data_IF_668304432110
#
_entry.id   IF_668304432110
#
_cell.length_a   1.000
_cell.length_b   1.000
_cell.length_c   1.000
_cell.angle_alpha   90.00
_cell.angle_beta   90.00
_cell.angle_gamma   90.00
#
_symmetry.space_group_name_H-M   'P 1'
#
loop_
_entity.id
_entity.type
_entity.pdbx_description
1 polymer ?
#
# COMPACT_ATOMS: atom_id res chain seq x y z
N UNK A 1 7.94 3.12 10.13
CA UNK A 1 6.97 3.20 9.12
C UNK A 1 5.80 3.56 9.93
N UNK A 2 5.14 4.75 9.86
CA UNK A 2 4.35 5.06 9.93
C UNK A 2 3.12 4.68 9.33
N UNK A 3 2.15 4.00 9.14
CA UNK A 3 1.27 3.94 8.20
C UNK A 3 -0.36 4.35 9.11
N UNK A 4 -0.63 5.44 7.87
CA UNK A 4 -1.90 6.16 7.69
C UNK A 4 -3.03 5.22 6.88
N UNK A 5 -4.53 5.66 7.72
CA UNK A 5 -5.61 5.08 6.38
C UNK A 5 -6.50 5.96 6.12
N UNK A 6 -6.79 5.87 5.07
CA UNK A 6 -7.95 6.68 4.88
C UNK A 6 -9.34 6.63 5.69
N UNK A 7 -9.83 7.94 5.63
CA UNK A 7 -11.36 7.82 6.09
C UNK A 7 -12.00 6.33 5.71
N UNK A 8 -11.82 6.48 4.21
CA UNK A 8 -12.71 4.85 3.34
C UNK A 8 -11.86 3.67 4.09
N UNK A 9 -10.94 3.63 3.85
CA UNK A 9 -10.04 2.43 4.72
C UNK A 9 -10.90 2.05 6.37
N UNK A 10 -10.29 3.11 6.70
CA UNK A 10 -10.79 3.01 8.48
C UNK A 10 -12.34 2.41 8.12
N UNK A 11 -13.04 3.35 8.17
CA UNK A 11 -14.40 3.23 8.19
C UNK A 11 -15.04 1.26 7.91
N UNK A 12 -14.25 1.21 7.00
CA UNK A 12 -14.49 -0.20 6.09
C UNK A 12 -14.06 -1.17 7.10
N UNK A 13 -12.65 -1.27 7.64
CA UNK A 13 -11.93 -2.02 8.31
C UNK A 13 -12.94 -1.95 9.52
N UNK A 14 -13.34 -0.54 9.85
CA UNK A 14 -13.96 -1.29 11.35
C UNK A 14 -15.69 -2.34 11.17
N UNK A 15 -15.91 -1.96 10.11
CA UNK A 15 -17.61 -2.74 10.06
C UNK A 15 -16.94 -3.99 9.19
N UNK A 16 -16.21 -4.25 8.83
CA UNK A 16 -16.00 -5.49 7.99
C UNK A 16 -14.49 -6.56 8.31
N UNK A 17 -15.11 -7.35 9.03
CA UNK A 17 -13.28 -8.71 9.44
C UNK A 17 -13.11 -8.85 8.68
N UNK A 18 -13.55 -9.34 7.45
CA UNK A 18 -12.92 -10.30 6.11
C UNK A 18 -12.14 -9.34 5.72
N UNK A 19 -12.35 -7.82 5.10
CA UNK A 19 -11.66 -6.60 4.36
C UNK A 19 -10.33 -6.67 5.66
N UNK A 20 -10.71 -6.11 6.72
CA UNK A 20 -9.68 -5.84 7.87
C UNK A 20 -8.63 -6.70 7.81
N UNK A 21 -8.84 -8.05 7.71
CA UNK A 21 -7.53 -9.59 7.54
C UNK A 21 -7.01 -9.42 6.38
N UNK A 22 -7.53 -8.91 4.96
CA UNK A 22 -7.02 -8.57 3.59
C UNK A 22 -5.70 -7.46 4.22
N UNK A 23 -6.86 -6.21 4.62
CA UNK A 23 -5.90 -5.08 4.52
C UNK A 23 -3.98 -5.60 5.66
N UNK A 24 -4.19 -6.30 6.84
CA UNK A 24 -3.18 -6.94 7.23
C UNK A 24 -1.94 -7.53 6.65
N UNK A 25 -2.94 -8.68 5.76
CA UNK A 25 -2.11 -9.15 4.79
C UNK A 25 -1.58 -8.31 3.91
N UNK A 26 -1.97 -7.53 3.07
CA UNK A 26 -1.55 -6.61 2.00
C UNK A 26 -0.18 -5.66 2.95
N UNK A 27 -0.40 -5.47 3.84
CA UNK A 27 0.90 -4.91 4.79
C UNK A 27 1.55 -5.86 4.71
N UNK A 28 1.85 -6.89 5.22
CA UNK A 28 2.71 -8.05 4.92
C UNK A 28 2.99 -8.23 3.94
N UNK A 29 2.57 -8.24 2.53
CA UNK A 29 3.15 -8.80 1.72
C UNK A 29 3.90 -7.41 1.02
N UNK A 30 3.35 -6.26 1.13
CA UNK A 30 4.07 -5.01 0.78
C UNK A 30 5.40 -4.91 1.66
N UNK A 31 5.40 -5.55 3.29
CA UNK A 31 6.89 -5.31 3.45
C UNK A 31 7.95 -6.93 3.25
N UNK A 32 7.39 -7.52 2.32
CA UNK A 32 7.88 -8.74 1.79
C UNK A 32 8.20 -8.20 0.33
N UNK A 33 7.94 -6.82 -0.10
CA UNK A 33 8.15 -6.28 -1.28
C UNK A 33 7.23 -6.79 -2.81
N UNK A 34 6.60 -7.43 -1.74
CA UNK A 34 5.09 -8.01 -3.16
C UNK A 34 4.47 -6.81 -3.71
N UNK A 35 4.54 -6.23 -4.38
CA UNK A 35 3.35 -5.03 -4.98
C UNK A 35 2.52 -5.38 -5.34
N UNK A 36 2.23 -6.60 -6.00
CA UNK A 36 0.52 -7.13 -5.94
C UNK A 36 0.24 -6.95 -7.19
N UNK A 37 -0.73 -6.31 -7.92
CA UNK A 37 -1.32 -6.24 -9.46
C UNK A 37 -0.90 -4.83 -10.22
N UNK A 38 0.54 -4.53 -10.22
CA UNK A 38 1.35 -3.52 -10.52
C UNK A 38 1.68 -4.60 -12.10
N UNK A 39 1.92 -3.68 -13.28
CA UNK A 39 2.81 -4.31 -14.21
C UNK A 39 4.51 -4.03 -13.89
N UNK A 40 5.23 -4.94 -14.60
CA UNK A 40 6.85 -5.43 -14.67
C UNK A 40 7.29 -3.73 -14.19
N UNK A 41 7.04 -2.73 -15.18
CA UNK A 41 7.58 -1.47 -15.24
C UNK A 41 7.24 -1.20 -13.80
N UNK A 42 6.22 -0.88 -13.22
CA UNK A 42 6.27 -0.43 -11.74
C UNK A 42 6.76 -1.08 -10.75
N UNK A 43 6.59 -2.16 -11.00
CA UNK A 43 7.58 -2.86 -10.07
C UNK A 43 8.79 -2.74 -9.86
N UNK A 44 9.44 -2.73 -11.31
CA UNK A 44 10.47 -2.36 -11.78
C UNK A 44 11.00 -0.88 -10.54
N UNK A 45 10.41 0.07 -10.96
CA UNK A 45 10.57 1.85 -10.31
C UNK A 45 10.48 1.13 -8.85
N UNK A 46 9.78 0.41 -8.22
CA UNK A 46 9.61 0.46 -6.43
C UNK A 46 10.95 -0.27 -6.41
N UNK A 47 11.92 -1.18 -6.78
CA UNK A 47 12.84 -1.90 -6.55
C UNK A 47 13.94 -0.53 -7.11
N UNK A 48 13.99 0.19 -7.53
CA UNK A 48 15.38 1.18 -7.75
C UNK A 48 14.60 2.51 -6.49
N UNK A 49 13.49 2.84 -6.41
CA UNK A 49 12.94 3.64 -5.03
C UNK A 49 13.43 2.91 -3.61
N UNK A 50 13.72 1.66 -3.25
CA UNK A 50 14.14 1.04 -2.89
C UNK A 50 15.51 1.27 -2.23
N UNK A 51 16.64 1.58 -3.53
CA UNK A 51 18.08 1.35 -3.44
C UNK A 51 18.29 3.14 -3.42
N UNK A 52 17.56 3.61 -4.63
CA UNK A 52 17.93 5.32 -4.70
C UNK A 52 16.74 6.17 -3.86
N UNK A 53 15.90 5.99 -3.14
CA UNK A 53 14.91 6.86 -2.96
C UNK A 53 13.91 7.29 -3.75
N UNK A 54 13.13 7.54 -3.24
CA UNK A 54 11.77 7.18 -3.98
C UNK A 54 10.73 6.88 -3.77
N UNK A 55 9.10 7.03 -4.21
CA UNK A 55 7.78 6.64 -4.35
C UNK A 55 7.83 5.67 -4.25
N UNK A 56 7.20 4.48 -3.25
CA UNK A 56 6.43 3.16 -3.35
C UNK A 56 5.43 3.25 -3.71
N UNK A 57 4.56 2.70 -4.34
CA UNK A 57 3.60 2.27 -4.66
C UNK A 57 2.80 0.47 -4.97
N UNK A 58 1.92 0.05 -4.25
CA UNK A 58 1.34 -1.12 -4.61
C UNK A 58 0.05 -1.07 -4.59
N UNK A 59 -0.53 -2.13 -5.33
CA UNK A 59 -2.15 -2.41 -5.89
C UNK A 59 -2.35 -3.44 -5.52
N UNK A 60 -3.23 -3.82 -4.83
CA UNK A 60 -3.92 -5.21 -4.37
C UNK A 60 -5.79 -5.21 -5.21
N UNK A 61 -5.95 -6.19 -5.50
CA UNK A 61 -7.62 -6.76 -5.62
C UNK A 61 -7.66 -7.25 -4.29
N UNK A 62 -8.86 -6.54 -3.62
CA UNK A 62 -9.33 -6.69 -2.67
C UNK A 62 -10.82 -7.18 -2.44
N UNK A 63 -11.58 -8.23 -1.56
CA UNK A 63 -12.92 -8.39 -1.60
C UNK A 63 -13.97 -7.09 -2.00
N UNK A 64 -13.56 -5.99 -1.31
CA UNK A 64 -14.34 -4.91 -1.53
C UNK A 64 -14.37 -4.18 -2.95
N UNK A 65 -12.57 -3.67 -2.83
CA UNK A 65 -12.49 -3.14 -3.76
C UNK A 65 -11.00 -2.70 -3.90
N UNK A 66 -10.19 -2.65 -5.37
CA UNK A 66 -8.66 -2.31 -5.54
C UNK A 66 -8.36 -1.26 -4.42
N UNK A 67 -6.80 -1.43 -3.87
CA UNK A 67 -6.67 -0.62 -2.51
C UNK A 67 -4.98 -0.85 -3.07
N UNK A 68 -4.47 0.44 -2.69
CA UNK A 68 -3.30 1.31 -3.07
C UNK A 68 -2.95 1.47 -1.62
N UNK A 69 -1.12 0.70 -1.41
CA UNK A 69 -0.26 1.48 -0.83
C UNK A 69 0.70 2.00 -0.72
N UNK A 70 0.88 3.32 -0.63
CA UNK A 70 2.02 4.14 -1.16
C UNK A 70 3.00 4.93 0.17
N UNK A 71 4.13 4.66 -0.18
CA UNK A 71 5.19 5.22 0.75
C UNK A 71 5.79 6.72 -0.14
N UNK A 72 5.69 7.79 0.31
CA UNK A 72 6.06 8.78 -0.11
C UNK A 72 7.47 9.27 -0.68
N UNK A 73 8.31 8.95 0.22
CA UNK A 73 9.65 8.84 -0.11
C UNK A 73 10.72 7.88 1.23
N UNK A 74 11.66 7.07 0.31
CA UNK A 74 12.09 5.87 1.17
C UNK A 74 13.29 6.47 1.08
N UNK A 75 14.17 8.40 0.78
CA UNK A 75 14.63 8.69 1.58
C UNK A 75 14.74 9.23 3.00
N UNK A 76 13.03 9.61 3.20
CA UNK A 76 12.86 10.03 4.56
C UNK A 76 13.96 9.12 5.89
N UNK A 77 14.15 9.69 6.69
CA UNK A 77 14.25 9.03 8.15
C UNK A 77 13.36 8.25 8.66
N UNK A 78 12.01 8.66 8.30
CA UNK A 78 10.90 7.94 9.14
C UNK A 78 9.90 7.63 7.21
N UNK A 79 9.32 6.35 7.55
CA UNK A 79 8.67 6.37 6.00
C UNK A 79 7.15 6.49 6.70
N UNK A 80 6.58 7.42 5.71
CA UNK A 80 5.14 7.65 5.60
C UNK A 80 4.38 6.81 4.68
N UNK A 81 3.75 5.88 5.04
CA UNK A 81 2.61 5.23 4.67
C UNK A 81 1.08 5.43 4.59
N UNK A 82 0.54 5.68 3.21
CA UNK A 82 -0.94 5.50 3.30
C UNK A 82 -1.23 4.76 2.58
N UNK A 83 -2.48 4.04 3.22
CA UNK A 83 -2.74 2.96 2.58
C UNK A 83 -4.47 3.81 2.43
N UNK A 84 -5.11 3.66 1.05
CA UNK A 84 -6.33 4.09 0.30
C UNK A 84 -7.41 3.47 -0.78
N UNK A 85 -8.52 2.80 -0.71
CA UNK A 85 -8.88 2.99 -2.10
C UNK A 85 -8.45 2.93 -3.19
N UNK A 86 -8.02 2.46 -4.61
CA UNK A 86 -7.86 3.27 -5.41
C UNK A 86 -8.71 4.38 -6.22
N UNK A 87 -10.06 4.07 -5.74
CA UNK A 87 -11.05 5.52 -6.28
C UNK A 87 -10.51 7.08 -5.34
N UNK A 88 -10.25 7.04 -4.33
CA UNK A 88 -9.52 8.01 -3.49
C UNK A 88 -8.18 8.68 -4.09
N UNK A 89 -8.01 7.64 -4.90
CA UNK A 89 -6.45 8.42 -5.25
C UNK A 89 -6.57 9.34 -6.73
#
# INVERSE_FOLDING_TARGET
MRIYFTRGINDEVAKNTQFAKEIVESIKRYCNHDWGDLCAEDKEMNEKALKHGGRLLAAYKLSVAKVYIITDDTKANEWVTTILFASEY
#
